data_IF_872143339043
#
_entry.id   IF_872143339043
#
_cell.length_a   1.000
_cell.length_b   1.000
_cell.length_c   1.000
_cell.angle_alpha   90.00
_cell.angle_beta   90.00
_cell.angle_gamma   90.00
#
_symmetry.space_group_name_H-M   'P 1'
#
loop_
_entity.id
_entity.type
_entity.pdbx_description
1 polymer ?
#
# COMPACT_ATOMS: atom_id res chain seq x y z
N UNK A 1 7.38 24.31 1.26
CA UNK A 1 8.37 22.97 1.44
C UNK A 1 7.30 22.31 0.90
N UNK A 2 6.76 21.63 -0.66
CA UNK A 2 4.96 21.12 -0.47
C UNK A 2 6.14 19.73 -0.62
N UNK A 3 5.84 19.63 0.57
CA UNK A 3 6.01 17.44 1.25
C UNK A 3 5.36 16.42 0.45
N UNK A 4 5.46 16.33 -0.93
CA UNK A 4 4.93 14.97 -1.83
C UNK A 4 4.20 14.03 -0.88
N UNK A 5 3.09 14.38 -0.65
CA UNK A 5 2.41 12.94 0.08
C UNK A 5 2.89 11.65 -0.95
N UNK A 6 3.26 10.89 -0.51
CA UNK A 6 3.39 9.50 -0.90
C UNK A 6 2.17 9.09 -0.41
N UNK A 7 1.57 8.22 -1.46
CA UNK A 7 0.26 7.49 -1.25
C UNK A 7 0.29 5.71 -1.73
N UNK A 8 0.30 4.66 -0.99
CA UNK A 8 0.03 3.29 -1.55
C UNK A 8 -1.40 2.67 -1.30
N UNK A 9 -1.87 2.80 -2.46
CA UNK A 9 -2.60 2.05 -2.86
C UNK A 9 -2.84 0.12 -3.47
N UNK A 10 -3.30 -0.56 -2.68
CA UNK A 10 -3.60 -1.92 -3.24
C UNK A 10 -4.56 -2.44 -3.19
N UNK A 11 -4.48 -2.99 -4.38
CA UNK A 11 -6.30 -3.51 -5.00
C UNK A 11 -5.69 -5.34 -5.43
N UNK A 12 -7.12 -5.48 -5.03
CA UNK A 12 -7.11 -7.13 -5.20
C UNK A 12 -7.53 -7.40 -6.91
N UNK A 13 -7.53 -8.60 -7.55
CA UNK A 13 -7.74 -8.84 -9.35
C UNK A 13 -8.82 -8.62 -9.43
N UNK A 14 -10.18 -7.82 -8.33
CA UNK A 14 -11.02 -7.97 -9.06
C UNK A 14 -11.15 -5.75 -8.99
N UNK A 15 -9.91 -5.56 -9.09
CA UNK A 15 -10.14 -4.03 -8.59
C UNK A 15 -10.96 -3.48 -7.47
N UNK A 16 -10.72 -4.27 -6.33
CA UNK A 16 -11.44 -3.72 -5.10
C UNK A 16 -9.99 -3.40 -4.60
N UNK A 17 -10.50 -2.12 -3.69
CA UNK A 17 -9.46 -1.41 -2.49
C UNK A 17 -9.32 -2.38 -1.49
N UNK A 18 -8.09 -3.11 -1.25
CA UNK A 18 -7.73 -3.61 -0.07
C UNK A 18 -6.86 -3.21 1.16
N UNK A 19 -6.34 -1.74 0.65
CA UNK A 19 -5.30 -1.08 1.67
C UNK A 19 -5.30 0.19 0.59
N UNK A 20 -5.09 1.31 1.48
CA UNK A 20 -4.80 2.56 1.02
C UNK A 20 -4.20 3.40 2.32
N UNK A 21 -2.70 3.77 2.07
CA UNK A 21 -2.48 4.69 2.85
C UNK A 21 -2.08 6.23 2.40
N UNK A 22 -1.72 7.09 3.29
CA UNK A 22 -0.98 8.55 2.60
C UNK A 22 -0.09 8.72 3.60
N UNK A 23 0.82 9.64 3.32
CA UNK A 23 2.01 10.11 4.17
C UNK A 23 3.11 9.18 3.76
N UNK A 24 4.80 9.36 4.45
CA UNK A 24 5.90 9.45 3.91
C UNK A 24 5.58 7.43 4.38
N UNK A 25 6.01 6.87 3.47
CA UNK A 25 6.42 5.55 3.20
C UNK A 25 6.93 5.13 4.44
N UNK A 26 6.36 4.54 5.42
CA UNK A 26 7.41 3.98 6.74
C UNK A 26 7.84 2.64 6.54
N UNK A 27 8.53 2.35 7.22
CA UNK A 27 9.16 1.18 6.65
C UNK A 27 8.17 -0.13 7.52
N UNK A 28 7.23 0.08 8.42
CA UNK A 28 5.93 -1.21 8.80
C UNK A 28 4.82 -0.89 8.06
N UNK A 29 4.70 0.37 6.95
CA UNK A 29 3.73 0.33 6.01
C UNK A 29 4.26 -0.54 5.03
N UNK A 30 5.38 -0.34 4.31
CA UNK A 30 5.96 -1.07 3.79
C UNK A 30 5.75 -2.44 3.92
N UNK A 31 6.33 -3.31 4.79
CA UNK A 31 6.15 -4.31 5.35
C UNK A 31 4.82 -5.15 5.25
N UNK A 32 3.63 -4.18 5.41
CA UNK A 32 2.45 -4.55 5.77
C UNK A 32 1.66 -4.64 4.30
N UNK A 33 2.26 -3.71 3.24
CA UNK A 33 1.78 -3.85 1.98
C UNK A 33 2.35 -5.18 1.42
N UNK A 34 3.83 -5.33 1.64
CA UNK A 34 4.46 -7.06 0.64
C UNK A 34 3.49 -7.70 1.23
N UNK A 35 3.24 -7.99 2.48
CA UNK A 35 2.24 -9.13 3.45
C UNK A 35 1.00 -9.13 2.16
N UNK A 36 0.19 -8.19 2.33
CA UNK A 36 -0.93 -8.08 1.72
C UNK A 36 -0.61 -8.80 0.11
N UNK A 37 0.44 -8.23 -0.52
CA UNK A 37 0.58 -8.44 -2.03
C UNK A 37 1.21 -10.34 -2.38
N UNK A 38 1.88 -10.73 -1.25
CA UNK A 38 2.25 -12.19 -1.20
C UNK A 38 0.81 -12.96 -1.04
N UNK A 39 -0.09 -12.64 -0.03
CA UNK A 39 -1.69 -13.48 0.02
C UNK A 39 -2.24 -13.09 -0.88
N UNK A 40 -2.40 -12.12 -2.02
CA UNK A 40 -2.90 -11.64 -2.94
C UNK A 40 -2.62 -12.75 -4.55
N UNK A 41 -0.93 -12.85 -4.58
CA UNK A 41 -0.01 -13.06 -5.30
C UNK A 41 -0.56 -14.74 -5.20
N UNK A 42 -0.42 -15.36 -3.84
CA UNK A 42 -1.19 -16.65 -3.89
C UNK A 42 -2.21 -16.97 -4.55
#
# INVERSE_FOLDING_TARGET
MESGSLAIIVLDKQGKVRFATEGALMKDEVKQVMTLLQELLH
#
